data_IF_354965910482
#
_entry.id   IF_354965910482
#
_cell.length_a   1.000
_cell.length_b   1.000
_cell.length_c   1.000
_cell.angle_alpha   90.00
_cell.angle_beta   90.00
_cell.angle_gamma   90.00
#
_symmetry.space_group_name_H-M   'P 1'
#
loop_
_entity.id
_entity.type
_entity.pdbx_description
1 polymer ?
#
# COMPACT_ATOMS: atom_id res chain seq x y z
N UNK A 1 18.87 -17.51 56.38
CA UNK A 1 19.36 -17.59 54.74
C UNK A 1 17.88 -17.71 54.12
N UNK A 2 17.65 -16.70 53.63
CA UNK A 2 16.50 -16.88 52.63
C UNK A 2 17.07 -17.68 51.30
N UNK A 3 15.74 -18.00 50.52
CA UNK A 3 15.49 -18.58 49.46
C UNK A 3 14.08 -18.39 48.48
N UNK A 4 13.60 -17.15 48.02
CA UNK A 4 12.71 -17.40 47.79
C UNK A 4 12.68 -17.59 45.96
N UNK A 5 11.86 -18.63 45.29
CA UNK A 5 12.54 -19.41 43.98
C UNK A 5 10.82 -18.72 43.46
N UNK A 6 11.29 -17.67 42.23
CA UNK A 6 10.60 -17.17 40.85
C UNK A 6 9.87 -16.72 40.71
N UNK A 7 8.94 -16.03 40.74
CA UNK A 7 7.65 -15.56 39.85
C UNK A 7 7.85 -16.02 38.57
N UNK A 8 6.72 -16.19 38.05
CA UNK A 8 5.96 -15.56 36.41
C UNK A 8 6.38 -15.64 35.20
N UNK A 9 5.38 -16.27 34.35
CA UNK A 9 4.75 -15.87 33.32
C UNK A 9 3.91 -16.49 32.46
N UNK A 10 2.97 -16.11 32.68
CA UNK A 10 1.09 -16.66 31.97
C UNK A 10 1.45 -15.68 30.71
N UNK A 11 0.84 -16.36 29.91
CA UNK A 11 0.52 -15.75 28.65
C UNK A 11 0.80 -16.26 26.87
N UNK A 12 0.42 -17.46 26.72
CA UNK A 12 0.68 -17.54 25.44
C UNK A 12 -1.16 -18.17 24.98
N UNK A 13 -2.28 -17.36 24.19
CA UNK A 13 -2.45 -17.13 22.77
C UNK A 13 -3.22 -16.90 22.58
N UNK A 14 -3.57 -16.63 21.46
CA UNK A 14 -4.87 -15.49 20.69
C UNK A 14 -6.19 -15.58 20.12
N UNK A 15 -6.39 -14.67 19.72
CA UNK A 15 -7.89 -14.85 18.64
C UNK A 15 -8.67 -13.43 19.00
N UNK A 16 -8.18 -12.55 18.27
CA UNK A 16 -8.74 -11.39 17.88
C UNK A 16 -10.35 -11.92 17.14
N UNK A 17 -11.24 -12.29 17.34
CA UNK A 17 -12.61 -12.58 16.65
C UNK A 17 -12.85 -11.30 16.03
N UNK A 18 -12.60 -10.83 15.01
CA UNK A 18 -13.31 -9.53 14.51
C UNK A 18 -14.89 -9.40 14.43
N UNK A 19 -15.46 -8.86 15.87
CA UNK A 19 -17.05 -9.07 15.50
C UNK A 19 -17.33 -7.58 15.54
N UNK A 20 -18.48 -7.67 14.50
CA UNK A 20 -18.92 -6.50 13.47
C UNK A 20 -19.97 -6.24 14.26
N UNK A 21 -19.52 -5.15 15.44
CA UNK A 21 -20.27 -4.34 16.25
C UNK A 21 -21.45 -3.46 15.27
N UNK A 22 -22.53 -3.59 15.23
CA UNK A 22 -23.82 -2.96 15.08
C UNK A 22 -24.24 -2.04 16.26
N UNK A 23 -23.82 -1.14 15.76
CA UNK A 23 -24.14 0.06 16.88
C UNK A 23 -25.37 0.92 16.43
N UNK A 24 -25.98 0.68 17.49
CA UNK A 24 -27.59 1.15 17.37
C UNK A 24 -27.48 2.78 17.45
N UNK A 25 -27.99 3.44 16.42
CA UNK A 25 -28.34 4.80 16.29
C UNK A 25 -28.66 5.67 17.30
N UNK A 26 -27.91 6.68 18.16
CA UNK A 26 -28.01 7.72 18.89
C UNK A 26 -26.95 8.73 18.65
N UNK A 27 -26.99 9.61 18.53
CA UNK A 27 -26.07 10.91 18.35
C UNK A 27 -24.60 11.01 19.25
N UNK A 28 -23.45 10.83 18.12
CA UNK A 28 -22.34 10.73 18.49
C UNK A 28 -22.39 11.55 16.98
N UNK A 29 -21.63 12.52 16.99
CA UNK A 29 -20.72 13.17 15.60
C UNK A 29 -19.71 12.89 16.01
N UNK A 30 -19.42 11.51 15.09
CA UNK A 30 -18.44 11.01 14.15
C UNK A 30 -17.37 11.88 13.88
N UNK A 31 -16.37 12.04 14.70
CA UNK A 31 -15.07 12.68 14.38
C UNK A 31 -14.68 12.22 12.89
N UNK A 32 -14.85 12.96 11.96
CA UNK A 32 -14.20 12.78 10.78
C UNK A 32 -12.52 12.60 10.70
N UNK A 33 -11.99 13.23 11.65
CA UNK A 33 -10.73 13.40 11.11
C UNK A 33 -9.94 11.75 12.26
N UNK A 34 -10.41 11.07 12.54
CA UNK A 34 -10.09 9.65 13.08
C UNK A 34 -10.11 8.88 12.39
N UNK A 35 -10.56 8.86 11.59
CA UNK A 35 -11.05 7.61 10.58
C UNK A 35 -9.98 7.68 9.29
N UNK A 36 -9.69 8.69 9.06
CA UNK A 36 -9.31 9.29 8.00
C UNK A 36 -7.38 8.54 8.15
N UNK A 37 -6.94 8.28 9.02
CA UNK A 37 -5.19 8.14 9.21
C UNK A 37 -5.08 7.25 8.94
N UNK A 38 -6.32 6.09 9.49
CA UNK A 38 -6.18 4.47 9.88
C UNK A 38 -6.39 4.11 8.37
N UNK A 39 -7.19 4.66 7.54
CA UNK A 39 -7.32 4.81 5.95
C UNK A 39 -5.78 4.64 5.47
N UNK A 40 -5.07 5.51 5.89
CA UNK A 40 -3.66 5.86 5.34
C UNK A 40 -2.61 4.67 5.26
N UNK A 41 -2.49 4.64 6.86
CA UNK A 41 -2.02 3.40 6.96
C UNK A 41 -2.59 2.40 6.65
N UNK A 42 -3.56 1.55 6.54
CA UNK A 42 -4.24 1.02 5.74
C UNK A 42 -3.58 0.95 4.10
N UNK A 43 -3.13 1.53 3.84
CA UNK A 43 -2.15 1.92 2.36
C UNK A 43 -1.29 1.98 2.17
N UNK A 44 -0.68 2.40 3.09
CA UNK A 44 1.37 2.01 3.49
C UNK A 44 1.34 0.69 3.46
N UNK A 45 0.55 0.14 4.52
CA UNK A 45 0.93 -1.19 4.96
C UNK A 45 0.39 -2.19 3.37
N UNK A 46 -0.54 -1.76 2.54
CA UNK A 46 -0.64 -2.34 1.18
C UNK A 46 0.40 -2.21 0.61
N UNK A 47 0.69 -1.08 0.15
CA UNK A 47 1.64 -0.67 -0.88
C UNK A 47 3.36 -1.32 -0.51
N UNK A 48 3.60 -1.23 0.76
CA UNK A 48 4.64 -2.33 1.82
C UNK A 48 4.67 -3.65 0.88
N UNK A 49 3.53 -4.29 1.23
CA UNK A 49 3.19 -5.43 0.53
C UNK A 49 2.91 -6.15 -0.79
N UNK A 50 2.92 -4.91 -1.70
CA UNK A 50 3.02 -5.16 -3.02
C UNK A 50 4.34 -5.01 -3.27
N UNK A 51 5.34 -4.02 -2.92
CA UNK A 51 6.39 -3.76 -3.48
C UNK A 51 7.05 -4.63 -2.71
N UNK A 52 6.90 -5.36 -2.13
CA UNK A 52 8.00 -6.55 -1.19
C UNK A 52 6.59 -7.86 -1.13
N UNK A 53 7.10 -9.02 -2.49
CA UNK A 53 6.43 -9.89 -2.08
C UNK A 53 6.76 -11.33 -1.03
N UNK A 54 7.91 -10.77 -1.21
CA UNK A 54 8.86 -11.95 -0.35
C UNK A 54 9.03 -11.20 1.19
N UNK A 55 8.51 -10.53 1.45
CA UNK A 55 8.58 -9.60 2.73
C UNK A 55 7.99 -10.31 4.03
N UNK A 56 8.86 -10.52 4.94
CA UNK A 56 7.78 -10.69 5.95
C UNK A 56 6.71 -10.17 6.83
N UNK A 57 5.69 -10.34 7.66
CA UNK A 57 4.38 -9.58 7.59
C UNK A 57 4.65 -8.25 7.78
N UNK A 58 4.39 -7.52 7.25
CA UNK A 58 4.53 -5.89 6.98
C UNK A 58 4.69 -5.59 8.75
N UNK A 59 3.44 -6.24 9.28
CA UNK A 59 3.42 -5.74 11.01
C UNK A 59 4.72 -6.38 11.61
N UNK A 60 5.70 -6.79 11.43
CA UNK A 60 7.01 -6.89 11.74
C UNK A 60 8.04 -6.74 11.29
N UNK A 61 8.12 -5.63 10.39
CA UNK A 61 8.96 -4.55 9.76
C UNK A 61 9.22 -3.47 10.61
N UNK A 62 10.38 -3.09 10.66
CA UNK A 62 10.66 -1.97 11.55
C UNK A 62 10.41 -0.74 11.12
N UNK A 63 10.03 -0.49 9.49
CA UNK A 63 9.40 0.78 9.31
C UNK A 63 8.20 0.74 9.62
N UNK A 64 7.41 -0.42 9.76
CA UNK A 64 5.51 -0.22 9.93
C UNK A 64 5.34 -0.15 11.59
N UNK A 65 6.12 -0.57 12.34
CA UNK A 65 6.52 -0.43 13.71
C UNK A 65 6.58 0.86 14.19
N UNK A 66 7.18 1.27 13.84
CA UNK A 66 7.53 2.87 14.05
C UNK A 66 6.87 3.85 13.67
N UNK A 67 6.06 3.57 12.38
CA UNK A 67 4.97 4.22 11.77
C UNK A 67 3.46 4.37 12.41
N UNK A 68 3.39 3.28 13.01
CA UNK A 68 2.53 3.14 13.77
C UNK A 68 2.54 3.29 15.74
N UNK A 69 3.89 3.54 16.12
CA UNK A 69 4.08 3.89 17.45
C UNK A 69 4.04 5.66 17.16
N UNK A 70 4.78 6.28 15.64
CA UNK A 70 4.67 8.10 16.11
C UNK A 70 2.89 8.26 15.50
N UNK A 71 2.54 7.09 15.21
CA UNK A 71 0.81 7.50 14.86
C UNK A 71 0.39 7.17 16.50
N UNK A 72 0.12 6.72 16.72
CA UNK A 72 -0.27 6.33 18.43
C UNK A 72 0.06 7.22 19.53
N UNK A 73 1.32 7.99 19.45
CA UNK A 73 1.72 9.30 20.11
C UNK A 73 1.22 10.53 19.65
N UNK A 74 1.35 10.46 18.73
CA UNK A 74 0.28 11.89 17.67
C UNK A 74 -1.37 11.72 17.76
N UNK A 75 -1.67 10.95 18.06
CA UNK A 75 -3.16 10.76 18.43
C UNK A 75 -3.79 11.36 19.78
N UNK A 76 -2.98 11.05 20.84
CA UNK A 76 -2.98 11.17 22.26
C UNK A 76 -3.34 12.46 22.85
N UNK A 77 -2.32 13.38 21.75
CA UNK A 77 -2.34 14.90 22.17
C UNK A 77 -3.25 15.79 21.70
N UNK A 78 -4.43 15.42 22.57
CA UNK A 78 -5.75 16.38 22.04
C UNK A 78 -5.90 17.70 22.95
N UNK A 79 -4.94 18.15 23.67
CA UNK A 79 -5.03 18.96 24.65
C UNK A 79 -5.41 20.32 23.66
N UNK A 80 -4.73 20.41 22.42
CA UNK A 80 -5.35 21.86 21.53
C UNK A 80 -4.84 21.33 20.15
N UNK A 81 -5.82 21.18 19.25
CA UNK A 81 -5.65 20.99 17.90
C UNK A 81 -4.18 20.82 17.45
N UNK A 82 -3.24 19.73 17.63
CA UNK A 82 -1.93 20.00 16.90
C UNK A 82 -1.43 19.68 15.81
N UNK A 83 -1.17 21.06 15.58
CA UNK A 83 -0.55 21.45 13.90
C UNK A 83 0.29 19.86 13.76
N UNK A 84 0.78 19.37 14.92
CA UNK A 84 1.42 18.05 14.55
C UNK A 84 1.01 17.12 14.27
N UNK A 85 -0.40 16.84 14.44
CA UNK A 85 -1.00 15.65 13.84
C UNK A 85 -1.50 15.71 12.50
N UNK A 86 -1.78 16.97 12.16
CA UNK A 86 -2.20 17.70 10.57
C UNK A 86 -0.92 16.90 9.95
N UNK A 87 0.17 17.67 10.52
CA UNK A 87 1.48 17.34 10.12
C UNK A 87 2.22 16.16 9.80
N UNK A 88 1.63 15.47 10.10
CA UNK A 88 1.84 13.97 10.33
C UNK A 88 1.07 13.18 9.23
N UNK A 89 -0.39 13.67 9.54
CA UNK A 89 -1.23 13.00 8.45
C UNK A 89 -0.88 13.50 6.72
N UNK A 90 -0.60 14.84 6.49
CA UNK A 90 0.12 15.15 5.39
C UNK A 90 1.16 14.44 5.02
N UNK A 91 2.25 14.15 6.06
CA UNK A 91 3.64 13.55 5.87
C UNK A 91 3.47 12.12 5.54
N UNK A 92 1.94 11.27 6.09
CA UNK A 92 1.48 10.13 5.73
C UNK A 92 0.86 9.72 4.03
N UNK A 93 0.26 10.47 4.27
CA UNK A 93 -0.14 10.83 2.67
C UNK A 93 0.63 10.96 1.10
N UNK A 94 2.03 11.71 1.91
CA UNK A 94 2.87 12.11 0.89
C UNK A 94 4.06 10.68 0.93
N UNK A 95 4.16 10.09 2.06
CA UNK A 95 4.28 8.40 1.68
C UNK A 95 3.79 7.80 0.71
N UNK A 96 2.61 7.61 1.44
CA UNK A 96 1.44 6.52 0.05
C UNK A 96 1.46 7.15 -1.12
N UNK A 97 1.44 8.39 -1.61
CA UNK A 97 1.78 8.70 -2.58
C UNK A 97 2.64 8.54 -3.54
N UNK A 98 3.76 8.86 -2.62
CA UNK A 98 5.36 8.02 -3.50
C UNK A 98 5.55 6.49 -2.86
N UNK A 99 5.46 5.69 -2.66
CA UNK A 99 5.25 4.80 -2.43
C UNK A 99 3.95 3.49 -3.85
N UNK A 100 3.19 4.66 -4.58
CA UNK A 100 2.18 4.07 -5.36
C UNK A 100 3.21 4.97 -6.64
N UNK A 101 3.37 5.69 -6.73
CA UNK A 101 4.42 6.44 -7.72
C UNK A 101 5.39 5.52 -7.80
N UNK A 102 6.00 4.51 -7.13
CA UNK A 102 7.13 3.80 -7.38
C UNK A 102 6.61 2.70 -8.16
N UNK A 103 5.28 2.01 -7.46
CA UNK A 103 4.94 0.75 -7.75
C UNK A 103 4.62 1.25 -9.85
N UNK A 104 3.63 1.83 -9.67
CA UNK A 104 3.18 2.57 -11.04
C UNK A 104 4.60 2.70 -12.06
N UNK A 105 5.68 3.61 -11.80
CA UNK A 105 7.03 3.73 -12.23
C UNK A 105 7.40 2.53 -12.65
N UNK A 106 7.51 1.00 -11.83
CA UNK A 106 8.10 0.01 -11.82
C UNK A 106 6.93 -0.54 -13.26
N UNK A 107 5.80 -0.55 -13.27
CA UNK A 107 5.05 -1.05 -14.24
C UNK A 107 5.45 -0.26 -15.46
N UNK A 108 5.22 0.71 -15.05
CA UNK A 108 5.61 1.81 -16.92
C UNK A 108 6.98 1.35 -17.52
N UNK A 109 8.13 1.15 -16.53
CA UNK A 109 9.50 0.52 -17.09
C UNK A 109 9.27 -0.64 -17.24
N UNK A 110 8.93 -1.96 -17.01
CA UNK A 110 8.43 -3.13 -17.52
C UNK A 110 7.95 -3.29 -19.08
N UNK A 111 6.71 -2.30 -18.84
CA UNK A 111 5.89 -1.96 -20.52
C UNK A 111 6.11 -1.38 -21.40
N UNK A 112 7.43 -0.20 -21.08
CA UNK A 112 7.85 0.73 -21.79
C UNK A 112 9.70 0.69 -21.91
N UNK A 113 10.44 0.35 -21.13
CA UNK A 113 11.83 0.45 -20.82
C UNK A 113 12.33 -1.34 -20.31
N UNK A 114 11.62 -2.57 -21.37
CA UNK A 114 11.97 -4.06 -21.29
C UNK A 114 13.56 -4.09 -22.09
N UNK A 115 14.50 -5.29 -21.54
CA UNK A 115 15.83 -5.27 -21.05
C UNK A 115 16.45 -5.33 -22.81
N UNK A 116 16.19 -4.41 -23.57
CA UNK A 116 17.14 -4.59 -25.05
C UNK A 116 16.11 -3.82 -26.13
N UNK A 117 16.38 -3.88 -27.24
CA UNK A 117 15.95 -2.85 -28.68
C UNK A 117 14.67 -4.19 -28.59
N UNK A 118 13.83 -3.61 -28.90
CA UNK A 118 12.78 -4.09 -29.47
C UNK A 118 12.70 -4.17 -31.62
N UNK A 119 11.85 -5.17 -31.66
CA UNK A 119 11.66 -4.58 -33.06
C UNK A 119 10.73 -4.15 -33.82
N UNK A 120 10.59 -3.23 -34.85
CA UNK A 120 9.83 -2.07 -35.28
C UNK A 120 8.32 -2.79 -34.85
N UNK A 121 8.06 -3.91 -35.63
CA UNK A 121 6.60 -3.96 -35.77
C UNK A 121 5.88 -4.53 -33.78
N UNK A 122 6.81 -4.72 -32.74
CA UNK A 122 6.93 -4.67 -31.77
C UNK A 122 6.23 -3.32 -30.84
N UNK A 123 7.10 -2.46 -31.26
CA UNK A 123 7.43 -0.91 -31.12
C UNK A 123 5.79 -0.30 -31.79
N UNK A 124 5.66 -0.35 -32.83
CA UNK A 124 4.49 -0.11 -33.38
C UNK A 124 3.40 -0.42 -32.72
N UNK A 125 2.94 -1.91 -32.74
CA UNK A 125 1.76 -1.98 -31.42
C UNK A 125 1.62 -1.69 -30.07
N UNK A 126 3.01 -1.54 -29.66
CA UNK A 126 2.66 -0.72 -28.16
C UNK A 126 2.74 0.33 -28.23
N UNK A 127 2.43 1.04 -29.37
CA UNK A 127 2.56 2.72 -29.04
C UNK A 127 0.71 2.69 -30.22
N UNK A 128 -0.04 1.88 -30.26
CA UNK A 128 -1.10 1.85 -31.08
C UNK A 128 -1.34 1.78 -32.69
N UNK A 129 0.12 1.50 -33.13
CA UNK A 129 0.01 1.78 -34.70
C UNK A 129 0.08 -0.05 -35.38
N UNK A 130 -0.18 0.00 -36.61
CA UNK A 130 -0.08 -1.41 -37.11
C UNK A 130 0.72 -1.30 -38.75
N UNK A 131 1.63 -2.00 -38.96
CA UNK A 131 2.61 -1.98 -40.24
C UNK A 131 2.05 -1.93 -41.43
N UNK A 132 2.02 -1.02 -42.49
CA UNK A 132 1.99 -1.83 -43.53
C UNK A 132 1.86 -2.93 -43.91
N UNK A 133 1.06 -3.31 -44.54
CA UNK A 133 1.17 -4.73 -45.35
C UNK A 133 2.60 -4.77 -46.25
N UNK A 134 3.42 -5.55 -46.10
CA UNK A 134 4.99 -4.84 -47.48
C UNK A 134 3.97 -5.51 -48.97
N UNK A 135 4.31 -4.97 -50.08
CA UNK A 135 3.48 -5.05 -51.26
C UNK A 135 3.42 -6.77 -52.15
N UNK A 136 4.31 -7.62 -51.10
CA UNK A 136 4.30 -8.68 -51.57
C UNK A 136 3.37 -10.22 -50.94
N UNK A 137 2.76 -9.49 -49.94
CA UNK A 137 1.86 -10.48 -49.33
C UNK A 137 0.78 -10.73 -50.24
N UNK A 138 0.86 -11.63 -51.15
CA UNK A 138 -0.67 -11.56 -52.37
C UNK A 138 -1.95 -11.59 -51.15
N UNK A 139 -2.33 -10.46 -52.18
CA UNK A 139 -4.17 -10.43 -51.77
C UNK A 139 -4.69 -11.60 -51.87
N UNK A 140 -5.31 -12.51 -50.84
CA UNK A 140 -5.91 -13.80 -51.42
C UNK A 140 -7.12 -13.52 -52.39
N UNK A 141 -6.98 -14.00 -53.30
CA UNK A 141 -8.29 -13.38 -54.70
C UNK A 141 -9.61 -14.22 -54.06
N UNK A 142 -10.51 -13.45 -53.45
CA UNK A 142 -12.21 -13.79 -53.62
C UNK A 142 -12.23 -13.89 -55.13
N UNK A 143 -12.85 -15.09 -55.10
CA UNK A 143 -13.37 -15.95 -56.15
C UNK A 143 -14.72 -14.84 -56.74
N UNK A 144 -14.82 -14.71 -57.86
CA UNK A 144 -15.90 -14.06 -58.59
C UNK A 144 -17.15 -15.20 -58.52
#
# INVERSE_FOLDING_TARGET
>A
MHNYSNLGSSCFQPVLKWTRLKSNANNREVDYRESFTLSILRGISHELRRANPNLKPVSQTTAFSYLINEYRKHQVTEKRTCKSAEELSTMAKTYLCYLQSLRENQELIDRYHSHGERSVEETAKLVGFSLPKSANEEIPEKEI
#
